data_IF_510037057722
#
_entry.id   IF_510037057722
#
_cell.length_a   1.000
_cell.length_b   1.000
_cell.length_c   1.000
_cell.angle_alpha   90.00
_cell.angle_beta   90.00
_cell.angle_gamma   90.00
#
_symmetry.space_group_name_H-M   'P 1'
#
loop_
_entity.id
_entity.type
_entity.pdbx_description
1 polymer ?
#
# COMPACT_ATOMS: atom_id res chain seq x y z
N UNK A 1 -29.41 -16.81 11.79
CA UNK A 1 -28.31 -16.69 12.42
C UNK A 1 -28.46 -14.72 12.57
N UNK A 2 -28.24 -14.75 14.01
CA UNK A 2 -28.74 -13.12 14.36
C UNK A 2 -27.43 -12.04 13.85
N UNK A 3 -27.28 -11.16 14.09
CA UNK A 3 -26.42 -9.99 13.99
C UNK A 3 -25.42 -10.05 15.20
N UNK A 4 -26.01 -10.39 16.33
CA UNK A 4 -25.28 -10.49 17.37
C UNK A 4 -24.21 -11.66 17.56
N UNK A 5 -24.85 -12.50 17.05
CA UNK A 5 -24.60 -14.13 16.98
C UNK A 5 -23.30 -13.94 15.70
N UNK A 6 -23.65 -13.31 14.89
CA UNK A 6 -22.76 -12.87 14.22
C UNK A 6 -20.94 -12.27 13.97
N UNK A 7 -21.64 -11.39 15.08
CA UNK A 7 -20.67 -10.43 15.90
C UNK A 7 -19.53 -10.88 17.21
N UNK A 8 -20.30 -11.77 17.66
CA UNK A 8 -19.82 -12.87 18.82
C UNK A 8 -18.53 -13.53 17.87
N UNK A 9 -19.20 -14.20 17.25
CA UNK A 9 -18.34 -15.32 16.36
C UNK A 9 -17.33 -14.68 15.54
N UNK A 10 -17.35 -13.64 15.14
CA UNK A 10 -15.67 -12.77 14.66
C UNK A 10 -15.19 -11.99 15.68
N UNK A 11 -15.79 -11.33 17.06
CA UNK A 11 -14.70 -11.20 18.04
C UNK A 11 -14.31 -12.71 18.22
N UNK A 12 -14.51 -13.31 19.13
CA UNK A 12 -13.71 -14.94 19.22
C UNK A 12 -13.21 -15.06 18.10
N UNK A 13 -13.41 -15.00 17.06
CA UNK A 13 -11.93 -15.65 16.05
C UNK A 13 -11.28 -14.61 16.01
N UNK A 14 -11.26 -13.03 15.81
CA UNK A 14 -10.28 -12.24 16.43
C UNK A 14 -9.39 -12.37 17.59
N UNK A 15 -10.37 -12.14 18.48
CA UNK A 15 -9.19 -12.58 19.96
C UNK A 15 -8.86 -13.84 20.19
N UNK A 16 -8.90 -15.44 18.98
CA UNK A 16 -8.24 -16.27 19.36
C UNK A 16 -6.98 -15.98 18.21
N UNK A 17 -7.27 -15.68 17.03
CA UNK A 17 -6.28 -16.50 15.88
C UNK A 17 -5.50 -14.60 15.21
N UNK A 18 -5.95 -13.76 15.46
CA UNK A 18 -5.69 -11.83 15.27
C UNK A 18 -5.23 -11.29 15.95
N UNK A 19 -5.46 -11.34 17.05
CA UNK A 19 -5.15 -10.15 18.27
C UNK A 19 -3.88 -10.10 18.07
N UNK A 20 -2.93 -9.18 19.06
CA UNK A 20 -1.48 -9.26 18.91
C UNK A 20 -1.14 -10.43 20.11
N UNK A 21 -2.68 -10.77 21.72
CA UNK A 21 -2.63 -11.24 22.74
C UNK A 21 -2.52 -13.20 22.07
N UNK A 22 -3.16 -13.17 20.68
CA UNK A 22 -3.02 -14.71 20.11
C UNK A 22 -1.78 -14.98 19.76
N UNK A 23 -1.31 -13.82 19.00
CA UNK A 23 -0.05 -14.13 18.36
C UNK A 23 0.97 -14.68 19.29
N UNK A 24 1.22 -13.19 20.40
CA UNK A 24 2.01 -13.66 21.95
C UNK A 24 1.73 -14.93 22.49
N UNK A 25 0.90 -15.16 23.11
CA UNK A 25 0.17 -16.60 23.60
C UNK A 25 1.19 -17.94 22.70
N UNK A 26 0.88 -17.70 21.74
CA UNK A 26 1.17 -18.96 20.85
C UNK A 26 2.92 -19.07 20.56
N UNK A 27 3.13 -17.66 20.08
CA UNK A 27 4.98 -17.60 20.65
C UNK A 27 5.80 -18.15 22.21
N UNK A 28 4.83 -17.82 23.15
CA UNK A 28 5.65 -18.29 24.05
C UNK A 28 5.21 -20.10 24.41
N UNK A 29 4.37 -20.84 23.40
CA UNK A 29 3.36 -22.29 23.21
C UNK A 29 4.88 -23.44 22.85
N UNK A 30 4.37 -24.02 22.91
CA UNK A 30 5.29 -25.54 22.07
C UNK A 30 4.76 -26.14 20.80
N UNK A 31 3.77 -25.35 19.81
CA UNK A 31 2.97 -25.39 18.81
C UNK A 31 3.53 -24.97 18.13
N UNK A 32 4.67 -24.99 17.30
CA UNK A 32 5.49 -24.41 16.06
C UNK A 32 4.61 -23.90 14.76
N UNK A 33 3.80 -24.82 14.59
CA UNK A 33 3.03 -24.56 13.21
C UNK A 33 1.71 -23.62 13.49
N UNK A 34 0.84 -23.55 14.75
CA UNK A 34 0.26 -22.62 15.06
C UNK A 34 0.88 -21.32 15.21
N UNK A 35 2.13 -21.28 15.82
CA UNK A 35 3.38 -19.58 15.61
C UNK A 35 3.48 -19.21 14.40
N UNK A 36 3.97 -20.45 13.47
CA UNK A 36 3.65 -19.81 12.26
C UNK A 36 3.35 -19.29 11.64
N UNK A 37 1.74 -19.89 11.49
CA UNK A 37 0.34 -19.39 11.00
C UNK A 37 0.39 -18.24 11.80
N UNK A 38 -0.20 -17.80 12.95
CA UNK A 38 -0.30 -16.40 13.29
C UNK A 38 0.66 -15.57 12.88
N UNK A 39 1.91 -15.76 12.81
CA UNK A 39 2.77 -14.95 12.49
C UNK A 39 2.86 -14.62 11.17
N UNK A 40 2.56 -15.86 10.44
CA UNK A 40 2.03 -15.38 9.07
C UNK A 40 0.52 -14.53 8.38
N UNK A 41 -0.54 -14.65 9.12
CA UNK A 41 -1.71 -14.26 9.01
C UNK A 41 -1.33 -12.51 9.57
N UNK A 42 -0.47 -12.08 10.89
CA UNK A 42 -0.19 -11.09 11.43
C UNK A 42 0.57 -10.19 9.94
N UNK A 43 1.45 -10.98 9.83
CA UNK A 43 2.35 -9.95 8.90
C UNK A 43 1.60 -9.95 7.56
N UNK A 44 0.53 -10.66 6.95
CA UNK A 44 -0.25 -10.50 5.97
C UNK A 44 -1.03 -9.70 6.34
N UNK A 45 -1.91 -9.11 7.65
CA UNK A 45 -2.78 -7.79 7.52
C UNK A 45 -1.81 -6.88 7.54
N UNK A 46 -0.79 -6.92 7.00
CA UNK A 46 -0.37 -5.47 6.92
C UNK A 46 -0.34 -5.11 5.52
N UNK A 47 -0.60 -6.00 4.10
CA UNK A 47 -0.84 -6.20 2.81
C UNK A 47 -2.18 -5.63 2.88
N UNK A 48 -2.77 -6.38 3.65
CA UNK A 48 -4.28 -6.09 3.28
C UNK A 48 -5.09 -4.90 4.15
N UNK A 49 -4.50 -4.14 5.33
CA UNK A 49 -4.77 -3.14 5.33
C UNK A 49 -3.97 -1.85 4.10
N UNK A 50 -2.65 -2.35 3.73
CA UNK A 50 -2.02 -1.54 2.63
C UNK A 50 -3.02 -1.16 1.42
N UNK A 51 -3.52 -2.26 0.97
CA UNK A 51 -4.55 -2.57 0.20
C UNK A 51 -6.42 -1.64 -0.14
N UNK A 52 -6.33 -1.46 1.37
CA UNK A 52 -7.79 -0.91 1.92
C UNK A 52 -7.72 0.76 1.88
N UNK A 53 -6.17 0.57 2.53
CA UNK A 53 -5.85 1.95 2.66
C UNK A 53 -5.47 3.00 0.92
N UNK A 54 -5.20 2.29 0.59
CA UNK A 54 -4.67 2.78 -1.08
C UNK A 54 -5.81 2.81 -1.79
N UNK A 55 -6.80 1.66 -1.53
CA UNK A 55 -8.40 1.93 -2.36
C UNK A 55 -9.51 2.73 -1.94
N UNK A 56 -9.19 3.25 -0.89
CA UNK A 56 -9.87 4.43 0.29
C UNK A 56 -9.07 6.22 -0.23
N UNK A 57 -7.63 5.62 -1.00
CA UNK A 57 -6.99 7.03 -1.20
C UNK A 57 -6.33 7.64 0.57
N UNK A 58 -6.66 6.73 1.55
CA UNK A 58 -5.82 7.48 2.90
C UNK A 58 -4.56 7.08 2.56
N UNK A 59 -3.77 8.36 2.39
CA UNK A 59 -2.42 8.32 2.20
C UNK A 59 -1.58 8.59 3.62
N UNK A 60 -2.32 9.10 4.51
CA UNK A 60 -2.05 9.01 6.14
C UNK A 60 -1.59 7.69 6.77
N UNK A 61 -2.81 6.51 7.10
CA UNK A 61 -2.66 5.38 7.02
C UNK A 61 -1.50 4.52 6.56
N UNK A 62 -1.53 4.59 4.79
CA UNK A 62 -1.01 4.33 3.56
C UNK A 62 0.77 4.69 4.21
N UNK A 63 1.44 5.83 4.73
CA UNK A 63 2.48 6.10 4.98
C UNK A 63 2.64 5.57 6.55
N UNK A 64 1.85 5.43 7.19
CA UNK A 64 1.91 4.15 8.77
C UNK A 64 2.17 3.00 8.38
N UNK A 65 1.79 2.31 6.94
CA UNK A 65 1.90 0.79 6.70
C UNK A 65 3.51 1.15 6.02
N UNK A 66 3.66 2.01 5.39
CA UNK A 66 5.38 1.77 4.58
C UNK A 66 6.24 2.10 5.66
N UNK A 67 6.14 3.05 6.86
CA UNK A 67 7.29 2.99 8.00
C UNK A 67 7.39 1.59 8.56
N UNK A 68 6.18 0.86 8.87
CA UNK A 68 6.27 -0.40 9.38
C UNK A 68 7.00 -1.44 8.60
N UNK A 69 6.57 -1.72 7.22
CA UNK A 69 7.75 -2.25 6.19
C UNK A 69 8.59 -1.56 5.79
N UNK A 70 9.33 -0.38 6.08
CA UNK A 70 10.32 -0.16 6.06
C UNK A 70 11.49 -1.08 7.30
N UNK A 71 11.09 -1.54 8.29
CA UNK A 71 11.40 -2.49 8.94
C UNK A 71 11.55 -3.70 8.68
N UNK A 72 10.02 -4.28 7.91
CA UNK A 72 10.11 -5.77 7.88
C UNK A 72 11.13 -6.06 7.18
N UNK A 73 10.96 -5.01 5.99
CA UNK A 73 11.97 -5.40 4.48
C UNK A 73 13.56 -5.78 5.03
N UNK A 74 13.99 -5.18 5.95
CA UNK A 74 14.90 -5.78 6.24
C UNK A 74 15.33 -7.18 6.52
N UNK A 75 14.49 -7.30 7.09
CA UNK A 75 14.17 -9.15 7.71
C UNK A 75 13.93 -10.10 6.46
N UNK A 76 13.18 -9.74 5.62
CA UNK A 76 12.57 -10.44 3.85
C UNK A 76 13.86 -10.83 3.45
N UNK A 77 13.99 -11.68 2.76
CA UNK A 77 14.28 -12.42 1.91
C UNK A 77 13.90 -11.73 0.37
N UNK A 78 15.16 -11.34 -0.51
CA UNK A 78 14.34 -11.14 -1.97
C UNK A 78 14.03 -9.76 -2.51
N UNK A 79 14.18 -8.70 -1.47
CA UNK A 79 13.49 -7.49 -1.35
C UNK A 79 14.22 -6.54 -1.06
N UNK A 80 15.44 -6.70 -1.46
CA UNK A 80 16.63 -6.00 -1.40
C UNK A 80 16.71 -4.15 -1.97
N UNK A 81 15.68 -3.95 -3.21
CA UNK A 81 15.72 -3.03 -3.77
C UNK A 81 14.48 -2.43 -2.98
N UNK A 82 14.04 -3.06 -1.74
CA UNK A 82 12.87 -2.06 -1.17
C UNK A 82 13.58 -1.67 0.41
N UNK A 83 14.52 -2.58 0.46
CA UNK A 83 14.75 -2.64 2.24
C UNK A 83 15.77 -1.09 1.89
N UNK A 84 16.11 -0.51 0.89
CA UNK A 84 16.89 0.69 0.98
C UNK A 84 16.21 1.73 0.23
N UNK A 85 15.20 1.63 -1.13
CA UNK A 85 14.49 2.50 -1.37
C UNK A 85 12.78 2.68 -0.89
N UNK A 86 12.47 2.64 -0.03
CA UNK A 86 10.98 2.17 0.86
C UNK A 86 11.75 3.38 2.14
N UNK A 87 12.68 2.80 3.05
CA UNK A 87 13.25 4.31 4.24
C UNK A 87 13.29 5.15 3.22
N UNK A 88 14.12 5.41 2.18
CA UNK A 88 14.37 6.77 1.43
C UNK A 88 13.20 7.45 1.36
N UNK A 89 12.59 6.57 0.39
CA UNK A 89 11.22 7.65 0.11
C UNK A 89 10.06 7.98 1.08
N UNK A 90 10.23 7.10 2.10
CA UNK A 90 9.22 7.50 3.62
C UNK A 90 10.71 8.61 4.19
N UNK A 91 11.37 8.81 4.22
CA UNK A 91 12.23 9.93 4.79
C UNK A 91 12.09 11.29 4.13
N UNK A 92 12.21 10.97 2.56
CA UNK A 92 12.05 12.18 2.15
C UNK A 92 10.73 12.56 2.12
N UNK A 93 9.43 12.24 2.50
CA UNK A 93 8.01 12.08 2.48
C UNK A 93 7.67 12.31 4.19
N UNK A 94 8.62 12.30 5.14
CA UNK A 94 8.24 12.70 6.43
C UNK A 94 9.19 13.80 6.76
N UNK A 95 10.37 13.63 6.53
CA UNK A 95 11.38 14.12 7.43
C UNK A 95 11.97 15.63 6.54
N UNK A 96 12.36 14.60 5.57
CA UNK A 96 13.60 16.09 4.55
C UNK A 96 12.94 17.14 3.84
N UNK A 97 11.75 16.67 3.22
CA UNK A 97 10.71 17.50 2.51
C UNK A 97 10.31 18.26 3.14
N UNK A 98 9.96 19.56 2.95
CA UNK A 98 10.04 21.50 3.26
C UNK A 98 7.93 20.69 3.71
N UNK A 99 7.70 21.21 4.78
CA UNK A 99 6.39 20.78 4.88
C UNK A 99 5.07 21.01 3.64
N UNK A 100 4.96 22.13 3.07
CA UNK A 100 4.61 22.29 1.70
C UNK A 100 4.23 21.08 0.26
N UNK A 101 6.05 20.71 0.12
CA UNK A 101 6.15 19.95 -0.72
C UNK A 101 5.81 18.18 -0.56
N UNK A 102 6.26 18.33 0.58
CA UNK A 102 5.56 16.87 1.16
C UNK A 102 4.20 16.41 1.44
N UNK A 103 3.28 17.49 1.76
CA UNK A 103 2.14 17.42 1.55
C UNK A 103 1.47 17.51 0.24
N UNK A 104 2.13 18.10 -1.00
CA UNK A 104 2.03 18.04 -2.04
C UNK A 104 2.52 16.42 -2.70
N UNK A 105 3.97 16.35 -2.79
CA UNK A 105 3.77 14.82 -3.01
C UNK A 105 3.10 13.43 -2.30
N UNK A 106 3.06 13.90 -1.16
CA UNK A 106 2.00 12.99 -0.20
C UNK A 106 0.76 12.79 -1.10
N UNK A 107 -0.11 13.53 -1.22
CA UNK A 107 -1.48 13.83 -1.84
C UNK A 107 -1.56 13.53 -3.94
N UNK A 108 -0.55 13.31 -4.33
CA UNK A 108 0.15 12.70 -5.56
C UNK A 108 0.03 11.60 -5.65
N UNK A 109 0.38 10.58 -4.34
CA UNK A 109 0.67 9.56 -4.06
C UNK A 109 -0.04 7.90 -5.04
N UNK A 110 -1.26 8.24 -5.07
CA UNK A 110 -2.55 7.77 -5.09
C UNK A 110 -3.41 8.83 -6.06
N UNK A 111 -3.73 8.74 -6.97
CA UNK A 111 -5.22 9.11 -7.66
C UNK A 111 -6.17 8.11 -8.02
N UNK A 112 -7.57 8.45 -8.14
CA UNK A 112 -8.89 7.95 -8.62
C UNK A 112 -9.04 8.57 -9.87
N UNK A 113 -8.59 7.47 -10.98
CA UNK A 113 -9.13 8.16 -13.01
C UNK A 113 -10.49 8.13 -12.92
N UNK A 114 -10.94 7.28 -12.36
CA UNK A 114 -12.60 7.18 -12.36
C UNK A 114 -13.29 8.05 -11.46
N UNK A 115 -12.85 9.02 -10.34
CA UNK A 115 -13.45 9.39 -9.36
C UNK A 115 -14.55 8.68 -8.78
N UNK A 116 -14.46 7.34 -8.82
CA UNK A 116 -15.29 6.37 -7.44
C UNK A 116 -14.61 6.32 -6.79
N UNK A 117 -15.83 6.20 -5.51
CA UNK A 117 -15.35 6.28 -3.69
C UNK A 117 -14.32 4.75 -3.93
N UNK A 118 -13.49 4.56 -3.34
CA UNK A 118 -12.86 3.28 -3.01
C UNK A 118 -11.70 2.50 -4.43
N UNK A 119 -11.77 3.97 -5.25
CA UNK A 119 -10.83 3.52 -6.59
C UNK A 119 -9.82 4.10 -6.49
N UNK A 120 -9.41 4.41 -5.87
CA UNK A 120 -8.02 5.17 -5.69
C UNK A 120 -6.92 3.84 -6.22
N UNK A 121 -6.10 4.40 -6.98
CA UNK A 121 -5.31 3.19 -6.99
C UNK A 121 -3.48 4.40 -7.35
N UNK A 122 -2.26 3.30 -7.27
CA UNK A 122 -0.91 4.20 -7.05
C UNK A 122 -0.73 5.17 -8.54
N UNK A 123 -0.34 6.14 -8.11
CA UNK A 123 -0.34 7.25 -9.69
C UNK A 123 0.71 6.86 -10.56
N UNK A 124 1.63 5.95 -10.82
CA UNK A 124 2.36 5.09 -11.83
C UNK A 124 1.60 4.12 -12.32
N UNK A 125 0.69 3.27 -11.64
CA UNK A 125 -0.39 2.53 -12.15
C UNK A 125 -1.06 3.20 -13.50
N UNK A 126 -1.74 4.41 -13.48
CA UNK A 126 -2.20 5.05 -14.77
C UNK A 126 -1.15 5.14 -15.78
N UNK A 127 -0.22 5.91 -15.57
CA UNK A 127 0.86 5.50 -17.05
C UNK A 127 1.13 3.99 -17.90
N UNK A 128 1.19 3.12 -16.79
CA UNK A 128 0.89 1.41 -17.05
C UNK A 128 -0.51 1.52 -17.58
N UNK A 129 -1.29 1.85 -17.09
CA UNK A 129 -2.97 1.54 -18.13
C UNK A 129 -2.66 2.01 -19.60
N UNK A 130 -1.86 3.54 -19.85
CA UNK A 130 -1.78 4.07 -21.13
C UNK A 130 -0.77 3.32 -21.97
N UNK A 131 0.30 2.92 -21.35
CA UNK A 131 1.36 1.82 -22.25
C UNK A 131 0.63 0.74 -22.59
N UNK A 132 -0.09 0.54 -21.96
CA UNK A 132 -1.05 -0.91 -22.09
C UNK A 132 -1.78 -0.80 -23.54
N UNK A 133 -2.13 0.70 -23.40
CA UNK A 133 -3.87 0.57 -24.41
C UNK A 133 -2.70 0.50 -26.01
N UNK A 134 -2.00 1.84 -25.63
CA UNK A 134 -1.05 1.74 -26.77
C UNK A 134 -0.30 0.69 -27.19
N UNK A 135 0.49 -0.31 -26.64
CA UNK A 135 0.86 -1.96 -26.36
C UNK A 135 -0.25 -2.63 -27.31
N UNK A 136 -1.60 -2.36 -27.24
CA UNK A 136 -2.90 -2.92 -27.51
C UNK A 136 -2.77 -2.72 -29.12
N UNK A 137 -3.07 -1.43 -29.27
CA UNK A 137 -3.27 -0.38 -30.79
C UNK A 137 -2.03 -0.75 -31.66
N UNK A 138 -1.06 -0.83 -31.11
CA UNK A 138 0.12 -1.14 -31.54
C UNK A 138 0.14 -2.70 -32.20
N UNK A 139 -0.37 -3.56 -31.70
CA UNK A 139 -0.63 -5.19 -32.20
C UNK A 139 -1.89 -5.48 -32.60
N UNK A 140 -2.62 -4.42 -32.95
CA UNK A 140 -3.88 -4.62 -33.55
C UNK A 140 -3.80 -4.41 -35.02
N UNK A 141 -2.87 -3.25 -34.86
CA UNK A 141 -2.77 -2.15 -36.33
C UNK A 141 -1.65 -3.10 -37.75
N UNK A 142 -0.59 -4.34 -36.95
CA UNK A 142 -0.31 -4.79 -38.00
C UNK A 142 1.09 -4.38 -38.09
N UNK A 143 1.85 -5.43 -40.10
CA UNK A 143 2.87 -4.74 -39.72
C UNK A 143 3.11 -3.44 -39.97
N UNK A 144 2.12 -2.39 -39.87
CA UNK A 144 2.89 -1.19 -40.94
C UNK A 144 2.87 0.21 -39.78
N UNK A 145 2.49 -0.58 -38.42
CA UNK A 145 2.62 0.47 -36.88
C UNK A 145 4.28 0.85 -36.64
N UNK A 146 4.60 1.76 -37.29
CA UNK A 146 5.78 2.70 -36.46
C UNK A 146 5.80 2.87 -35.30
N UNK A 147 7.23 2.61 -34.64
CA UNK A 147 6.86 3.07 -33.53
C UNK A 147 7.19 4.75 -33.47
N UNK A 148 7.32 5.51 -34.36
CA UNK A 148 7.44 6.85 -34.22
C UNK A 148 5.43 7.55 -34.54
N UNK A 149 5.36 6.71 -34.87
CA UNK A 149 3.85 6.75 -34.90
C UNK A 149 3.11 6.61 -33.51
N UNK A 150 3.59 5.63 -33.01
CA UNK A 150 3.04 5.74 -31.68
C UNK A 150 3.32 6.40 -30.95
N UNK A 151 4.25 6.71 -30.78
CA UNK A 151 5.47 8.17 -29.84
C UNK A 151 4.34 9.52 -30.14
N UNK A 152 4.63 9.63 -31.03
CA UNK A 152 4.41 11.00 -31.66
C UNK A 152 3.10 11.26 -32.14
N UNK A 153 2.26 10.30 -32.32
CA UNK A 153 0.84 10.26 -33.04
C UNK A 153 -0.58 9.49 -31.48
N UNK A 154 0.57 8.42 -31.88
CA UNK A 154 -1.11 7.84 -30.70
C UNK A 154 -0.76 7.99 -29.28
N UNK A 155 0.17 7.99 -28.29
CA UNK A 155 0.97 8.50 -26.86
C UNK A 155 -0.16 9.77 -26.72
N UNK A 156 0.13 11.14 -27.75
CA UNK A 156 -0.10 12.70 -27.03
C UNK A 156 -1.79 12.19 -27.20
N UNK A 157 -2.62 11.71 -28.22
CA UNK A 157 -4.11 11.68 -28.17
C UNK A 157 -5.04 10.30 -27.87
N UNK A 158 -3.61 9.21 -26.84
CA UNK A 158 -4.24 8.00 -26.52
C UNK A 158 -5.48 7.78 -25.48
N UNK A 159 -5.84 8.84 -24.65
CA UNK A 159 -7.03 8.72 -24.09
C UNK A 159 -8.36 9.87 -25.10
N UNK A 160 -8.26 10.66 -26.07
CA UNK A 160 -9.22 10.44 -26.73
C UNK A 160 -9.66 9.41 -27.62
N UNK A 161 -8.68 8.47 -27.97
CA UNK A 161 -8.82 7.20 -28.96
C UNK A 161 -9.55 6.28 -28.34
N UNK A 162 -8.97 6.28 -26.96
CA UNK A 162 -10.15 5.01 -25.99
C UNK A 162 -11.29 5.84 -25.52
N UNK A 163 -11.31 6.98 -25.41
CA UNK A 163 -13.13 7.57 -25.32
C UNK A 163 -13.62 7.31 -26.65
N UNK A 164 -13.61 7.20 -27.82
CA UNK A 164 -13.99 7.42 -29.21
C UNK A 164 -14.28 5.53 -29.13
N UNK A 165 -13.22 5.09 -29.03
CA UNK A 165 -13.38 3.29 -28.87
C UNK A 165 -14.81 2.52 -28.13
N UNK A 166 -14.74 3.45 -26.59
CA UNK A 166 -15.24 3.17 -25.76
C UNK A 166 -17.43 3.55 -26.27
N UNK A 167 -17.24 4.80 -26.59
CA UNK A 167 -18.13 5.83 -27.04
C UNK A 167 -19.31 4.84 -27.89
N UNK A 168 -18.37 4.36 -28.93
CA UNK A 168 -18.53 3.31 -30.27
C UNK A 168 -18.81 2.00 -29.95
N UNK A 169 -18.32 1.28 -28.66
CA UNK A 169 -18.91 0.18 -28.28
C UNK A 169 -20.44 0.36 -28.01
N UNK A 170 -20.30 1.42 -27.13
CA UNK A 170 -21.60 1.92 -26.79
C UNK A 170 -22.80 1.97 -27.74
N UNK A 171 -22.45 2.67 -28.92
CA UNK A 171 -23.51 3.41 -29.56
C UNK A 171 -23.92 1.81 -30.51
N UNK A 172 -22.90 0.55 -30.49
CA UNK A 172 -23.18 -0.77 -31.08
C UNK A 172 -23.78 -1.69 -30.12
N UNK A 173 -24.23 -1.06 -29.21
CA UNK A 173 -25.19 -1.73 -28.08
C UNK A 173 -24.05 -2.78 -26.89
N UNK A 174 -22.65 -2.91 -27.13
CA UNK A 174 -21.36 -4.18 -26.37
C UNK A 174 -21.57 -3.05 -24.91
N UNK A 175 -21.75 -3.72 -23.91
CA UNK A 175 -21.98 -3.22 -22.68
C UNK A 175 -19.96 -3.33 -22.17
N UNK A 176 -19.78 -2.14 -21.98
CA UNK A 176 -18.39 -1.75 -21.59
C UNK A 176 -18.14 -2.93 -20.39
N UNK A 177 -17.91 -4.19 -20.21
CA UNK A 177 -17.36 -4.84 -19.03
C UNK A 177 -16.03 -5.05 -18.75
N UNK A 178 -16.45 -4.04 -17.32
CA UNK A 178 -14.78 -3.25 -16.49
C UNK A 178 -14.28 -4.96 -16.10
N UNK A 179 -13.47 -5.69 -16.19
CA UNK A 179 -12.45 -7.03 -15.65
C UNK A 179 -12.67 -6.17 -14.18
N UNK A 180 -13.39 -6.75 -13.38
CA UNK A 180 -13.80 -6.29 -11.88
C UNK A 180 -12.90 -7.73 -11.33
N UNK A 181 -12.14 -8.43 -11.00
CA UNK A 181 -11.70 -9.72 -10.19
C UNK A 181 -12.36 -9.49 -8.87
N UNK A 182 -13.53 -9.95 -8.78
CA UNK A 182 -13.95 -10.03 -7.36
C UNK A 182 -13.60 -11.39 -6.77
N UNK A 183 -12.66 -11.49 -5.46
CA UNK A 183 -12.48 -13.04 -4.87
C UNK A 183 -13.65 -12.98 -4.77
N UNK A 184 -14.76 -13.90 -5.45
CA UNK A 184 -15.78 -14.92 -4.53
C UNK A 184 -15.10 -16.13 -4.16
N UNK A 185 -14.96 -16.55 -3.02
CA UNK A 185 -15.04 -17.10 -2.63
C UNK A 185 -15.88 -18.51 -2.21
N UNK A 186 -15.88 -19.31 -3.09
CA UNK A 186 -17.17 -20.41 -3.03
C UNK A 186 -17.03 -20.90 -1.77
N UNK A 187 -18.33 -21.99 -1.64
CA UNK A 187 -18.42 -22.55 -0.53
C UNK A 187 -17.67 -24.22 -0.35
N UNK A 188 -17.68 -24.60 -2.03
CA UNK A 188 -16.28 -25.59 -2.36
C UNK A 188 -15.33 -25.43 -2.43
N UNK A 189 -14.68 -23.69 -2.50
CA UNK A 189 -13.20 -23.64 -2.27
C UNK A 189 -13.15 -23.64 -0.68
N UNK A 190 -13.66 -23.13 -0.17
CA UNK A 190 -13.95 -23.41 1.84
C UNK A 190 -13.85 -24.77 2.00
N UNK A 191 -14.64 -26.05 1.87
CA UNK A 191 -14.32 -27.36 1.51
C UNK A 191 -13.59 -27.67 1.57
N UNK A 192 -12.61 -27.41 0.28
CA UNK A 192 -11.58 -27.54 0.16
C UNK A 192 -10.24 -27.12 0.80
N UNK A 193 -10.26 -25.65 1.12
CA UNK A 193 -9.18 -25.70 1.94
C UNK A 193 -9.46 -26.15 2.81
N UNK A 194 -10.74 -26.02 3.73
CA UNK A 194 -10.71 -27.16 5.19
C UNK A 194 -10.23 -28.26 5.28
N UNK A 195 -10.45 -28.93 4.17
CA UNK A 195 -9.76 -30.53 3.76
C UNK A 195 -8.50 -30.28 3.95
N UNK A 196 -7.69 -29.37 3.27
CA UNK A 196 -6.38 -29.09 2.75
C UNK A 196 -5.45 -28.77 4.52
N UNK A 197 -6.29 -28.17 4.67
CA UNK A 197 -5.71 -27.25 6.18
C UNK A 197 -5.80 -28.62 7.60
N UNK A 198 -6.65 -29.14 7.23
CA UNK A 198 -6.85 -30.55 8.33
C UNK A 198 -6.12 -31.70 7.67
N UNK A 199 -5.73 -31.58 6.30
CA UNK A 199 -4.68 -33.02 5.63
C UNK A 199 -3.31 -32.84 6.12
N UNK A 200 -3.02 -31.09 6.58
CA UNK A 200 -1.79 -30.67 6.53
C UNK A 200 -1.65 -30.14 7.88
N UNK A 201 -2.65 -30.41 8.80
CA UNK A 201 -2.80 -29.90 10.13
C UNK A 201 -1.66 -28.39 10.23
N UNK A 202 -2.17 -27.10 9.79
CA UNK A 202 -1.79 -26.08 9.89
C UNK A 202 -1.79 -25.40 11.05
N UNK A 203 -2.28 -25.80 11.90
CA UNK A 203 -2.33 -25.08 13.16
C UNK A 203 -2.27 -25.97 14.05
N UNK A 204 -1.51 -27.22 13.70
CA UNK A 204 -1.07 -28.68 14.88
C UNK A 204 -1.60 -29.18 15.59
N UNK A 205 -3.11 -28.93 15.77
CA UNK A 205 -4.07 -29.78 16.08
C UNK A 205 -3.83 -31.25 16.76
N UNK A 206 -5.13 -31.78 17.21
CA UNK A 206 -5.19 -32.86 17.46
C UNK A 206 -5.70 -33.73 16.51
N UNK A 207 -5.27 -33.38 14.96
CA UNK A 207 -5.99 -33.91 13.61
C UNK A 207 -5.13 -35.57 13.56
N UNK A 208 -6.07 -36.26 12.86
CA UNK A 208 -5.20 -37.86 12.40
C UNK A 208 -4.24 -37.25 11.55
N UNK A 209 -3.03 -37.79 12.02
CA UNK A 209 -1.46 -37.82 11.10
C UNK A 209 -1.67 -38.40 9.90
N UNK A 210 -1.97 -37.86 8.46
CA UNK A 210 -1.97 -38.34 7.43
C UNK A 210 -0.22 -38.45 7.44
N UNK A 211 0.52 -39.19 8.09
CA UNK A 211 1.83 -39.28 7.50
C UNK A 211 2.94 -38.46 8.39
N UNK A 212 4.06 -38.82 7.86
CA UNK A 212 5.46 -38.89 8.77
C UNK A 212 5.67 -36.90 8.14
N UNK A 213 5.07 -36.03 8.82
CA UNK A 213 5.45 -34.91 8.34
C UNK A 213 6.76 -33.95 9.44
N UNK A 214 7.78 -33.49 8.27
CA UNK A 214 8.79 -32.96 9.46
C UNK A 214 8.33 -32.45 10.20
N UNK A 215 9.36 -31.91 10.93
CA UNK A 215 8.90 -31.05 12.34
C UNK A 215 9.56 -29.42 11.44
N UNK A 216 8.37 -28.70 12.10
CA UNK A 216 8.18 -27.24 11.19
C UNK A 216 9.53 -26.43 12.37
N UNK A 217 10.40 -25.67 11.37
CA UNK A 217 10.85 -24.73 11.75
C UNK A 217 10.09 -23.73 11.97
N UNK A 218 11.10 -22.89 12.92
CA UNK A 218 10.08 -21.68 13.86
C UNK A 218 10.34 -20.48 13.14
N UNK A 219 9.59 -19.87 12.76
CA UNK A 219 9.91 -18.73 12.17
C UNK A 219 10.39 -17.32 13.17
N UNK A 220 10.95 -16.57 12.31
CA UNK A 220 11.08 -15.16 13.83
C UNK A 220 10.27 -14.24 13.06
N UNK A 221 9.83 -13.68 14.19
CA UNK A 221 8.58 -12.26 13.83
C UNK A 221 9.42 -11.62 12.62
N UNK A 222 8.87 -11.27 11.52
CA UNK A 222 9.84 -10.45 10.85
C UNK A 222 9.90 -9.00 10.73
N UNK A 223 8.74 -8.64 11.65
CA UNK A 223 9.29 -6.96 12.11
C UNK A 223 10.23 -7.12 13.11
N UNK A 224 9.97 -7.90 14.07
CA UNK A 224 11.41 -8.25 15.70
C UNK A 224 12.23 -8.32 14.74
N UNK A 225 12.51 -8.95 13.78
CA UNK A 225 13.79 -9.48 13.14
C UNK A 225 14.55 -7.78 12.24
N UNK A 226 13.29 -7.39 12.01
CA UNK A 226 13.76 -6.20 10.60
C UNK A 226 14.48 -5.21 12.10
N UNK A 227 14.11 -4.85 13.12
CA UNK A 227 14.58 -4.29 14.15
C UNK A 227 15.70 -4.39 14.73
N UNK A 228 16.00 -5.97 14.82
CA UNK A 228 17.27 -6.41 14.80
C UNK A 228 18.69 -5.86 14.20
N UNK A 229 17.66 -6.14 13.31
CA UNK A 229 18.81 -5.80 11.72
C UNK A 229 19.37 -4.65 11.43
N UNK A 230 17.94 -3.49 11.71
CA UNK A 230 18.52 -2.03 11.80
C UNK A 230 19.17 -1.61 12.93
N UNK A 231 19.33 -2.03 14.24
CA UNK A 231 20.09 -1.95 15.44
C UNK A 231 21.31 -2.39 15.33
N UNK A 232 21.65 -3.55 14.37
CA UNK A 232 23.18 -4.17 14.14
C UNK A 232 23.52 -2.86 13.15
N UNK A 233 22.97 -2.68 11.96
CA UNK A 233 23.48 -1.66 10.64
C UNK A 233 23.78 -0.63 11.67
N UNK A 234 22.99 0.07 12.67
CA UNK A 234 23.59 1.30 13.20
C UNK A 234 24.46 1.10 13.81
N UNK A 235 24.53 0.33 14.59
CA UNK A 235 26.06 0.09 15.81
C UNK A 235 26.85 -0.53 15.05
N UNK A 236 27.55 -1.47 14.43
CA UNK A 236 28.57 -2.13 13.62
C UNK A 236 28.64 -2.07 11.57
N UNK A 237 27.28 -1.61 10.90
CA UNK A 237 27.73 -1.65 9.55
C UNK A 237 27.67 -0.65 9.33
N UNK A 238 27.11 0.43 9.20
CA UNK A 238 27.05 1.93 8.71
C UNK A 238 26.17 2.38 9.92
N UNK A 239 26.98 3.24 10.88
CA UNK A 239 26.46 4.19 11.89
C UNK A 239 26.22 5.70 11.42
N UNK A 240 26.77 6.13 10.01
CA UNK A 240 25.74 7.62 9.73
C UNK A 240 24.92 7.42 8.82
N UNK A 241 24.60 5.84 8.54
CA UNK A 241 23.13 5.83 8.28
C UNK A 241 23.31 5.86 6.56
N UNK A 242 24.69 5.87 5.62
CA UNK A 242 24.67 6.25 4.53
C UNK A 242 23.82 5.68 3.38
N UNK A 243 23.77 4.39 3.80
CA UNK A 243 22.70 3.44 2.83
C UNK A 243 20.86 3.85 2.75
N UNK A 244 20.83 4.51 4.04
CA UNK A 244 19.67 5.43 3.73
C UNK A 244 19.38 6.30 3.47
N UNK A 245 20.72 7.39 3.79
CA UNK A 245 20.59 8.97 3.24
C UNK A 245 21.29 9.12 1.68
N UNK A 246 22.34 7.65 1.45
CA UNK A 246 22.27 7.94 0.02
C UNK A 246 21.49 8.51 -1.62
N UNK A 247 21.48 9.88 -1.86
CA UNK A 247 21.10 10.41 -2.96
C UNK A 247 20.10 11.06 -2.27
N UNK A 248 19.92 11.40 -1.16
CA UNK A 248 18.60 12.12 -0.60
C UNK A 248 19.07 13.23 -0.66
N UNK A 249 18.61 15.06 -1.05
CA UNK A 249 18.99 16.16 -0.76
C UNK A 249 18.74 16.14 0.76
N UNK A 250 20.22 16.57 1.37
CA UNK A 250 20.06 17.10 3.05
C UNK A 250 20.21 18.39 2.95
N UNK A 251 20.18 19.51 1.93
CA UNK A 251 20.37 20.80 2.09
C UNK A 251 19.29 21.45 2.44
N UNK A 252 17.73 20.85 2.48
CA UNK A 252 16.73 21.46 2.56
C UNK A 252 16.40 21.73 3.89
N UNK A 253 17.27 21.33 4.94
CA UNK A 253 17.46 21.90 6.58
C UNK A 253 18.25 23.63 6.55
N UNK A 254 18.93 23.67 5.67
CA UNK A 254 20.05 24.58 5.57
C UNK A 254 19.18 26.21 5.47
N UNK A 255 17.92 26.13 5.19
CA UNK A 255 17.09 27.18 5.55
C UNK A 255 17.05 27.24 6.81
N UNK A 256 17.42 28.05 7.43
CA UNK A 256 17.34 29.27 9.01
C UNK A 256 16.81 30.27 8.53
N UNK A 257 16.03 30.80 8.89
CA UNK A 257 16.08 32.08 9.55
C UNK A 257 16.06 33.26 8.83
N UNK A 258 15.65 33.53 7.42
CA UNK A 258 16.01 34.70 6.64
C UNK A 258 14.71 35.62 7.37
N UNK A 259 15.13 36.89 8.45
CA UNK A 259 14.83 38.14 8.84
C UNK A 259 13.28 38.14 8.84
N UNK A 260 12.56 38.06 10.12
CA UNK A 260 11.61 38.36 10.04
C UNK A 260 11.55 39.93 9.74
N UNK A 261 11.17 40.69 8.48
CA UNK A 261 11.02 41.72 7.84
C UNK A 261 9.70 42.31 9.05
N UNK A 262 9.83 42.95 9.43
CA UNK A 262 8.50 43.98 10.30
C UNK A 262 7.96 44.53 9.29
N UNK A 263 6.72 43.77 9.50
CA UNK A 263 5.20 43.76 8.47
C UNK A 263 4.22 44.81 9.97
N UNK A 264 4.81 46.52 9.63
CA UNK A 264 3.84 47.25 10.64
C UNK A 264 2.62 47.31 10.61
N UNK A 265 1.96 46.71 11.66
CA UNK A 265 0.89 46.98 12.26
C UNK A 265 -0.03 48.30 12.20
N UNK A 266 -0.04 48.55 11.01
CA UNK A 266 -1.64 49.43 11.01
C UNK A 266 -2.89 49.23 11.68
N UNK A 267 -2.81 49.20 12.86
CA UNK A 267 -4.10 49.24 13.43
C UNK A 267 -4.82 50.72 13.34
N UNK A 268 -5.74 50.96 12.64
CA UNK A 268 -7.26 51.54 12.73
C UNK A 268 -8.36 51.22 12.39
N UNK A 269 -9.12 50.32 12.91
CA UNK A 269 -10.24 50.44 12.65
C UNK A 269 -11.38 51.83 13.71
N UNK A 270 -11.74 52.51 13.21
CA UNK A 270 -12.91 53.14 13.99
C UNK A 270 -14.28 53.31 12.93
N UNK A 271 -15.26 52.30 13.27
CA UNK A 271 -16.61 52.40 12.79
C UNK A 271 -17.40 53.76 13.72
N UNK A 272 -17.93 54.60 12.71
CA UNK A 272 -19.19 55.54 13.08
C UNK A 272 -20.16 55.41 11.91
N UNK A 273 -21.25 55.00 11.96
CA UNK A 273 -22.50 55.80 11.46
C UNK A 273 -22.94 56.19 10.44
N UNK A 274 -24.06 55.94 10.27
CA UNK A 274 -24.83 56.31 8.69
C UNK A 274 -25.40 57.90 9.15
N UNK A 275 -25.19 58.23 7.95
CA UNK A 275 -26.84 59.18 7.37
C UNK A 275 -26.89 59.64 5.54
N UNK A 276 -27.32 59.85 4.93
CA UNK A 276 -28.20 61.21 4.26
C UNK A 276 -27.82 61.19 2.66
N UNK A 277 -28.84 61.43 1.79
CA UNK A 277 -29.32 62.07 0.60
C UNK A 277 -28.28 62.22 -0.21
N UNK A 278 -27.55 61.96 -1.09
CA UNK A 278 -28.59 62.28 -2.74
C UNK A 278 -28.39 61.24 -3.92
#
# INVERSE_FOLDING_TARGET
MTSESWNSTINKCYEEYFSPQACNKALQGSNTKLQNTLLLVHDFSTAVEAKRTMKAGDVGRLMLMWKKWCLMCQALPGITNYSSYLPRNVLLLTVILPPSLRKFLRHNLLISPSGRKDHFVAKDFWPEVQNYWLKFLYNKSGSGTHIESLKDIFSPIIFMLQKKLQSLKNDCGASIIHQSHQNIILGQSLSTFMSMARNRDILGGKGKKLGKFKKADAFDHVYRSGIKKIKHIISVTDRNLDQFLKHLPTDFHREKEGDDGQVGLNEEDTASAASGDI
#
